data_IF_504132016503
#
_entry.id   IF_504132016503
#
_cell.length_a   1.000
_cell.length_b   1.000
_cell.length_c   1.000
_cell.angle_alpha   90.00
_cell.angle_beta   90.00
_cell.angle_gamma   90.00
#
_symmetry.space_group_name_H-M   'P 1'
#
loop_
_entity.id
_entity.type
_entity.pdbx_description
1 polymer ?
#
# COMPACT_ATOMS: atom_id res chain seq x y z
N UNK A 1 7.03 -0.83 1.74
CA UNK A 1 6.35 0.07 0.19
C UNK A 1 6.54 -0.99 -0.24
N UNK A 2 5.04 -1.57 -1.08
CA UNK A 2 4.98 -2.27 -2.19
C UNK A 2 5.56 -2.84 -3.25
N UNK A 3 6.14 -1.28 -4.01
CA UNK A 3 6.94 -1.46 -4.71
C UNK A 3 8.10 -0.69 -4.56
N UNK A 4 8.91 -0.47 -4.67
CA UNK A 4 10.05 0.12 -3.92
C UNK A 4 10.26 1.90 -5.33
N UNK A 5 9.06 2.23 -5.84
CA UNK A 5 9.08 3.08 -6.65
C UNK A 5 9.42 5.04 -6.16
N UNK A 6 9.14 4.90 -5.00
CA UNK A 6 8.72 6.17 -4.72
C UNK A 6 9.64 7.30 -4.50
N UNK A 7 11.25 7.12 -4.98
CA UNK A 7 11.81 8.18 -5.41
C UNK A 7 11.80 8.42 -6.86
N UNK A 8 10.99 7.52 -7.56
CA UNK A 8 11.20 8.16 -8.89
C UNK A 8 9.48 8.62 -9.18
N UNK A 9 8.80 8.92 -8.32
CA UNK A 9 7.04 8.77 -8.79
C UNK A 9 6.68 9.87 -7.63
N UNK A 10 7.47 10.18 -6.92
CA UNK A 10 6.26 10.92 -5.67
C UNK A 10 7.24 11.97 -5.09
N UNK A 11 7.28 12.99 -5.65
CA UNK A 11 7.90 14.48 -5.32
C UNK A 11 8.91 14.71 -3.41
N UNK A 12 7.50 14.24 -3.02
CA UNK A 12 7.24 14.16 -1.59
C UNK A 12 7.99 13.27 -0.72
N UNK A 13 8.68 12.62 -1.05
CA UNK A 13 9.21 11.19 -0.53
C UNK A 13 10.62 11.37 0.56
N UNK A 14 10.78 11.17 1.62
CA UNK A 14 11.29 11.77 2.66
C UNK A 14 11.42 13.30 3.22
N UNK A 15 10.15 13.79 2.56
CA UNK A 15 10.94 15.19 3.21
C UNK A 15 9.51 15.80 3.98
N UNK A 16 9.72 16.61 4.57
CA UNK A 16 8.77 17.18 6.07
C UNK A 16 7.23 17.53 4.80
N UNK A 17 7.17 17.16 3.63
CA UNK A 17 6.02 18.03 2.86
C UNK A 17 5.28 16.70 3.13
N UNK A 18 5.90 15.17 3.05
CA UNK A 18 5.49 14.17 3.07
C UNK A 18 4.35 14.04 4.66
N UNK A 19 2.71 14.42 3.89
CA UNK A 19 1.70 15.02 5.04
C UNK A 19 0.43 14.09 4.54
N UNK A 20 -0.31 13.47 5.12
CA UNK A 20 -1.97 12.61 5.20
C UNK A 20 -2.21 13.59 4.06
N UNK A 21 -2.43 14.54 3.73
CA UNK A 21 -3.07 15.76 2.19
C UNK A 21 -3.31 15.12 1.00
N UNK A 22 -1.81 14.33 0.87
CA UNK A 22 -1.23 13.76 -0.30
C UNK A 22 -1.12 12.54 -0.49
N UNK A 23 -2.77 11.65 0.21
CA UNK A 23 -2.81 10.48 0.00
C UNK A 23 -4.19 10.15 -0.25
N UNK A 24 -3.96 9.56 -1.75
CA UNK A 24 -5.72 8.96 -1.80
C UNK A 24 -6.45 8.21 -1.02
N UNK A 25 -7.26 8.38 -0.14
CA UNK A 25 -7.44 7.48 1.09
C UNK A 25 -8.69 6.45 0.04
N UNK A 26 -9.14 6.67 -1.00
CA UNK A 26 -10.03 5.63 -1.90
C UNK A 26 -9.09 4.25 -2.47
N UNK A 27 -8.11 5.17 -3.11
CA UNK A 27 -7.37 4.11 -3.68
C UNK A 27 -6.51 3.45 -2.65
N UNK A 28 -5.92 4.02 -1.53
CA UNK A 28 -5.51 3.26 -0.61
C UNK A 28 -6.41 2.16 0.11
N UNK A 29 -7.32 2.69 0.26
CA UNK A 29 -8.29 1.57 1.16
C UNK A 29 -8.38 0.48 0.01
N UNK A 30 -8.63 0.37 -0.74
CA UNK A 30 -8.90 -0.56 -2.03
C UNK A 30 -7.54 -1.65 -1.96
N UNK A 31 -6.09 -0.79 -2.37
CA UNK A 31 -5.23 -1.38 -1.65
C UNK A 31 -5.33 -2.46 -0.43
N UNK A 32 -5.39 -2.03 0.66
CA UNK A 32 -5.45 -2.58 2.19
C UNK A 32 -6.47 -3.54 2.00
N UNK A 33 -7.54 -3.53 1.44
CA UNK A 33 -8.33 -4.64 1.42
C UNK A 33 -7.94 -5.95 0.50
N UNK A 34 -7.69 -5.08 -0.22
CA UNK A 34 -6.69 -6.55 -1.31
C UNK A 34 -5.51 -7.29 -0.96
N UNK A 35 -5.25 -6.82 -0.49
CA UNK A 35 -3.43 -7.25 0.23
C UNK A 35 -4.34 -8.19 1.69
N UNK A 36 -5.24 -7.73 2.23
CA UNK A 36 -5.78 -8.48 3.30
C UNK A 36 -6.27 -9.71 2.85
N UNK A 37 -6.97 -9.51 1.84
CA UNK A 37 -7.97 -10.62 1.12
C UNK A 37 -6.71 -11.82 0.72
N UNK A 38 -5.67 -11.34 -0.04
CA UNK A 38 -4.54 -12.29 -0.43
C UNK A 38 -3.75 -12.86 0.33
N UNK A 39 -3.66 -11.98 1.76
CA UNK A 39 -2.98 -13.16 2.81
C UNK A 39 -4.29 -13.82 3.24
N UNK A 40 -5.08 -13.81 3.16
CA UNK A 40 -6.01 -14.53 3.61
C UNK A 40 -5.86 -15.79 3.14
N UNK A 41 -5.87 -15.55 1.84
CA UNK A 41 -6.14 -16.77 0.56
C UNK A 41 -4.89 -17.66 0.84
N UNK A 42 -3.27 -17.02 0.95
CA UNK A 42 -2.12 -17.69 1.46
C UNK A 42 -2.57 -18.13 3.04
N UNK A 43 -2.85 -17.71 4.07
CA UNK A 43 -3.26 -18.05 5.22
C UNK A 43 -3.55 -19.29 5.47
N UNK A 44 -4.69 -19.98 3.98
CA UNK A 44 -5.39 -20.87 4.45
C UNK A 44 -5.21 -22.24 3.23
N UNK A 45 -4.03 -21.38 2.25
CA UNK A 45 -3.59 -22.25 1.14
C UNK A 45 -2.67 -23.33 1.48
N UNK A 46 -2.62 -23.54 3.10
CA UNK A 46 -1.64 -24.79 4.13
C UNK A 46 -2.54 -25.01 4.58
N UNK A 47 -3.53 -25.36 4.89
CA UNK A 47 -4.82 -26.11 5.57
C UNK A 47 -5.54 -27.05 4.87
N UNK A 48 -5.29 -28.32 5.12
CA UNK A 48 -6.26 -29.60 4.03
C UNK A 48 -7.78 -29.21 4.39
#
# INVERSE_FOLDING_TARGET
MITDTAPYRYPYYHTAQDTPDKIDYEKMTRVVLSVQKMLEVLAYQGKP
#
